data_IF_346966860920
#
_entry.id   IF_346966860920
#
_cell.length_a   1.000
_cell.length_b   1.000
_cell.length_c   1.000
_cell.angle_alpha   90.00
_cell.angle_beta   90.00
_cell.angle_gamma   90.00
#
_symmetry.space_group_name_H-M   'P 1'
#
loop_
_entity.id
_entity.type
_entity.pdbx_description
1 polymer ?
#
# COMPACT_ATOMS: atom_id res chain seq x y z
N UNK A 1 -0.21 0.88 6.12
CA UNK A 1 -0.53 2.39 5.93
C UNK A 1 0.79 3.26 6.90
N UNK A 2 1.63 4.23 5.83
CA UNK A 2 2.68 5.06 6.46
C UNK A 2 2.59 6.83 6.28
N UNK A 3 3.21 7.22 6.68
CA UNK A 3 2.94 8.90 6.13
C UNK A 3 2.86 9.11 4.86
N UNK A 4 3.17 8.59 3.95
CA UNK A 4 3.00 9.44 2.77
C UNK A 4 1.50 9.07 2.05
N UNK A 5 0.81 7.87 3.27
CA UNK A 5 -0.68 7.69 2.64
C UNK A 5 -1.20 9.33 3.45
N UNK A 6 -0.69 9.53 4.74
CA UNK A 6 -1.31 10.11 6.08
C UNK A 6 -0.71 11.50 4.43
N UNK A 7 -0.29 11.95 4.50
CA UNK A 7 0.34 13.49 3.18
C UNK A 7 -0.67 13.60 2.44
N UNK A 8 -1.24 12.15 1.60
CA UNK A 8 -1.71 12.66 0.53
C UNK A 8 -3.58 13.37 1.16
N UNK A 9 -3.90 12.19 2.05
CA UNK A 9 -4.85 12.42 3.23
C UNK A 9 -5.06 14.07 3.72
N UNK A 10 -4.25 14.34 4.14
CA UNK A 10 -3.92 15.40 4.31
C UNK A 10 -3.70 16.71 3.55
N UNK A 11 -3.31 16.51 2.44
CA UNK A 11 -3.45 17.51 1.53
C UNK A 11 -5.05 17.32 0.68
N UNK A 12 -5.65 16.27 0.30
CA UNK A 12 -7.14 15.92 0.27
C UNK A 12 -8.29 16.77 1.29
N UNK A 13 -7.41 16.84 2.57
CA UNK A 13 -8.38 17.56 3.49
C UNK A 13 -8.69 18.94 3.70
N UNK A 14 -7.21 19.49 3.34
CA UNK A 14 -7.21 20.87 2.87
C UNK A 14 -8.52 21.54 1.73
N UNK A 15 -8.67 20.56 0.61
CA UNK A 15 -9.45 20.71 -0.37
C UNK A 15 -11.07 20.46 -0.33
N UNK A 16 -11.42 19.47 1.07
CA UNK A 16 -12.56 19.46 1.08
C UNK A 16 -12.84 18.00 1.85
N UNK A 17 -14.14 17.26 1.72
CA UNK A 17 -14.72 16.51 2.46
C UNK A 17 -13.87 15.28 1.47
N UNK A 18 -13.40 14.55 2.87
CA UNK A 18 -12.30 13.26 1.74
C UNK A 18 -12.86 11.85 1.97
N UNK A 19 -13.12 11.45 0.57
CA UNK A 19 -13.61 10.03 0.33
C UNK A 19 -12.59 9.06 -0.28
N UNK A 20 -11.91 7.98 0.70
CA UNK A 20 -11.17 7.30 0.28
C UNK A 20 -11.21 6.10 -0.62
N UNK A 21 -10.72 5.89 -1.88
CA UNK A 21 -10.97 4.48 -2.69
C UNK A 21 -10.14 3.34 -1.89
N UNK A 22 -10.13 2.97 -0.75
CA UNK A 22 -9.67 1.48 -0.82
C UNK A 22 -9.26 0.37 -1.43
N UNK A 23 -8.64 -0.35 -1.81
CA UNK A 23 -8.23 -1.72 -2.57
C UNK A 23 -8.85 -2.83 -1.75
N UNK A 24 -9.74 -3.90 -2.38
CA UNK A 24 -9.73 -4.92 -1.92
C UNK A 24 -8.87 -5.85 -1.31
N UNK A 25 -8.81 -6.71 -1.00
CA UNK A 25 -7.77 -8.09 -0.25
C UNK A 25 -8.00 -8.86 -1.81
N UNK A 26 -8.64 -8.63 -2.60
CA UNK A 26 -8.77 -9.32 -4.31
C UNK A 26 -7.79 -8.64 -5.29
N UNK A 27 -7.61 -7.62 -4.90
CA UNK A 27 -6.79 -6.54 -5.94
C UNK A 27 -5.57 -6.80 -5.52
N UNK A 28 -5.41 -6.47 -3.88
CA UNK A 28 -3.79 -6.53 -3.42
C UNK A 28 -3.55 -8.34 -3.86
N UNK A 29 -3.86 -8.96 -3.60
CA UNK A 29 -3.50 -10.32 -4.11
C UNK A 29 -3.39 -10.42 -5.37
N UNK A 30 -3.88 -10.06 -6.12
CA UNK A 30 -3.61 -10.48 -7.59
C UNK A 30 -2.56 -9.32 -8.17
N UNK A 31 -1.91 -8.30 -7.72
CA UNK A 31 -1.00 -7.18 -8.01
C UNK A 31 -0.04 -7.06 -6.92
N UNK A 32 0.56 -7.56 -5.67
CA UNK A 32 1.23 -7.58 -4.83
C UNK A 32 1.55 -8.67 -4.34
N UNK A 33 1.12 -8.89 -3.08
CA UNK A 33 1.07 -9.92 -1.72
C UNK A 33 0.15 -10.28 -1.12
N UNK A 34 -0.05 -11.46 -0.35
CA UNK A 34 -1.03 -11.12 0.83
C UNK A 34 -1.41 -10.11 1.20
N UNK A 35 -2.62 -9.26 1.43
CA UNK A 35 -2.41 -8.50 2.71
C UNK A 35 -2.27 -8.62 4.58
N UNK A 36 -1.30 -7.99 4.57
CA UNK A 36 -1.39 -8.19 6.78
C UNK A 36 -2.58 -8.31 7.03
N UNK A 37 -3.12 -6.92 6.91
CA UNK A 37 -4.52 -6.44 7.91
C UNK A 37 -5.42 -6.85 6.36
N UNK A 38 -6.74 -7.21 6.76
CA UNK A 38 -7.63 -7.78 5.79
C UNK A 38 -8.69 -5.95 5.90
N UNK A 39 -9.50 -6.51 4.59
CA UNK A 39 -9.57 -5.16 3.70
C UNK A 39 -10.71 -4.23 5.38
N UNK A 40 -11.44 -4.88 5.95
CA UNK A 40 -12.38 -4.30 7.01
C UNK A 40 -11.37 -3.54 8.37
N UNK A 41 -10.15 -4.21 8.55
CA UNK A 41 -9.46 -3.72 9.42
C UNK A 41 -8.77 -2.46 9.09
N UNK A 42 -8.50 -2.59 7.71
CA UNK A 42 -7.58 -1.38 6.97
C UNK A 42 -8.85 -0.48 6.79
N UNK A 43 -9.91 -0.63 6.52
CA UNK A 43 -11.13 0.16 6.41
C UNK A 43 -11.06 1.44 7.85
N UNK A 44 -11.37 0.64 9.47
CA UNK A 44 -11.40 0.62 9.96
C UNK A 44 -10.19 1.77 10.70
N UNK A 45 -9.13 1.28 9.91
CA UNK A 45 -8.09 2.45 10.36
C UNK A 45 -8.43 4.32 9.57
N UNK A 46 -8.92 3.95 8.30
CA UNK A 46 -8.55 4.78 7.39
C UNK A 46 -10.11 5.74 8.28
N UNK A 47 -10.98 4.92 8.26
CA UNK A 47 -12.61 5.69 8.66
C UNK A 47 -11.98 6.11 10.21
N UNK A 48 -11.10 6.53 10.90
CA UNK A 48 -10.91 6.88 12.28
C UNK A 48 -9.69 8.13 11.91
N UNK A 49 -9.45 8.22 10.68
CA UNK A 49 -8.69 9.50 10.39
C UNK A 49 -9.05 10.80 10.11
N UNK A 50 -8.82 11.91 11.04
CA UNK A 50 -9.51 12.97 10.71
C UNK A 50 -9.77 13.67 9.22
N UNK A 51 -10.96 13.93 8.72
CA UNK A 51 -11.26 14.71 7.56
C UNK A 51 -11.73 13.42 6.59
N UNK A 52 -11.64 12.18 7.19
CA UNK A 52 -12.15 11.10 6.01
C UNK A 52 -13.68 10.70 6.15
N UNK A 53 -14.03 11.13 5.74
CA UNK A 53 -15.66 11.21 5.93
C UNK A 53 -16.75 9.72 5.59
N UNK A 54 -15.94 8.88 4.40
CA UNK A 54 -16.11 7.63 3.94
C UNK A 54 -14.71 7.09 3.25
N UNK A 55 -15.16 5.57 3.10
CA UNK A 55 -14.37 4.68 2.69
C UNK A 55 -14.91 3.77 2.04
N UNK A 56 -14.44 4.14 0.56
CA UNK A 56 -15.07 3.03 -0.68
C UNK A 56 -14.46 1.72 -1.03
N UNK A 57 -14.75 0.68 -1.43
CA UNK A 57 -14.00 -0.48 -2.33
C UNK A 57 -13.30 -0.12 -3.24
N UNK A 58 -12.21 -0.75 -3.66
CA UNK A 58 -11.85 -0.08 -4.93
C UNK A 58 -11.38 -1.25 -5.34
N UNK A 59 -11.94 -2.11 -6.54
CA UNK A 59 -12.51 -3.66 -7.04
C UNK A 59 -10.92 -3.77 -7.80
N UNK A 60 -10.47 -2.85 -8.28
CA UNK A 60 -9.31 -2.57 -9.45
C UNK A 60 -8.10 -1.56 -9.26
N UNK A 61 -7.23 -1.90 -9.99
CA UNK A 61 -6.14 -1.15 -9.96
C UNK A 61 -6.62 0.22 -10.71
N UNK A 62 -7.57 0.71 -11.64
CA UNK A 62 -8.04 1.27 -12.09
C UNK A 62 -9.26 2.21 -11.51
N UNK A 63 -9.17 2.88 -11.32
CA UNK A 63 -9.83 4.24 -10.44
C UNK A 63 -11.05 4.58 -11.10
N UNK A 64 -10.78 4.72 -12.36
CA UNK A 64 -12.36 5.13 -13.41
C UNK A 64 -13.28 5.16 -12.76
N UNK A 65 -13.95 3.90 -12.65
CA UNK A 65 -15.33 3.53 -11.99
C UNK A 65 -15.98 3.96 -10.72
N UNK A 66 -14.56 3.80 -9.62
CA UNK A 66 -15.23 5.46 -8.62
C UNK A 66 -15.40 6.34 -8.74
N UNK A 67 -14.33 6.96 -9.73
CA UNK A 67 -14.69 8.48 -10.07
C UNK A 67 -15.43 9.06 -10.58
N UNK A 68 -16.11 8.28 -11.92
CA UNK A 68 -17.60 8.36 -12.29
C UNK A 68 -18.77 8.60 -11.46
N UNK A 69 -18.26 7.25 -10.24
CA UNK A 69 -19.98 7.11 -9.55
C UNK A 69 -19.86 7.98 -8.76
N UNK A 70 -18.93 8.35 -7.96
CA UNK A 70 -18.22 9.59 -7.06
C UNK A 70 -18.39 11.22 -7.43
N UNK A 71 -17.70 11.32 -8.47
CA UNK A 71 -17.46 12.67 -9.33
C UNK A 71 -16.93 13.49 -8.45
N UNK A 72 -15.89 13.47 -7.88
CA UNK A 72 -15.37 14.37 -7.40
C UNK A 72 -15.17 15.28 -8.00
N UNK A 73 -15.02 16.62 -7.22
CA UNK A 73 -13.99 17.66 -7.67
C UNK A 73 -12.37 17.82 -7.55
N UNK A 74 -11.97 17.24 -6.91
CA UNK A 74 -10.26 16.64 -7.11
C UNK A 74 -9.90 15.10 -6.43
N UNK A 75 -9.64 14.95 -7.32
CA UNK A 75 -8.90 12.96 -6.94
C UNK A 75 -7.56 13.89 -6.70
N UNK A 76 -6.83 13.19 -5.39
CA UNK A 76 -5.62 13.20 -4.73
C UNK A 76 -4.95 12.32 -4.49
N UNK A 77 -3.49 11.75 -4.83
CA UNK A 77 -2.80 10.74 -5.22
C UNK A 77 -1.19 11.11 -5.45
N UNK A 78 -0.78 10.08 -4.75
CA UNK A 78 1.36 10.57 -5.07
C UNK A 78 1.33 10.44 -6.50
N UNK A 79 2.51 10.89 -7.01
CA UNK A 79 2.93 11.49 -7.48
C UNK A 79 4.32 10.12 -8.24
N UNK A 80 3.90 9.33 -7.71
CA UNK A 80 5.05 7.41 -8.05
C UNK A 80 4.05 6.95 -9.51
N UNK A 81 2.45 7.30 -9.68
CA UNK A 81 2.48 6.64 -10.93
C UNK A 81 2.86 7.71 -12.36
N UNK A 82 3.62 8.61 -12.22
CA UNK A 82 3.95 9.25 -13.21
C UNK A 82 4.82 8.46 -13.98
N UNK A 83 5.33 7.87 -14.19
CA UNK A 83 5.70 6.94 -15.03
C UNK A 83 5.76 5.65 -14.58
N UNK A 84 6.66 4.62 -15.35
CA UNK A 84 6.28 3.05 -15.45
C UNK A 84 4.93 2.73 -15.58
N UNK A 85 4.55 1.54 -15.23
CA UNK A 85 3.22 0.69 -15.73
C UNK A 85 2.26 1.16 -15.28
N UNK A 86 2.29 2.56 -14.53
CA UNK A 86 1.02 3.06 -13.63
C UNK A 86 0.51 4.19 -14.41
N UNK A 87 1.54 4.53 -15.35
CA UNK A 87 1.02 6.07 -16.56
C UNK A 87 -0.14 5.87 -16.90
N UNK A 88 -0.94 4.73 -17.76
CA UNK A 88 -1.83 4.38 -18.30
C UNK A 88 -3.03 4.54 -17.00
N UNK A 89 -2.75 4.18 -16.16
CA UNK A 89 -3.78 4.43 -15.00
C UNK A 89 -4.16 6.16 -14.52
N UNK A 90 -3.11 6.67 -14.62
CA UNK A 90 -2.89 8.29 -14.39
C UNK A 90 -3.96 8.43 -15.52
N UNK A 91 -3.13 8.73 -16.76
CA UNK A 91 -4.15 9.21 -17.74
C UNK A 91 -5.60 8.56 -17.95
N UNK A 92 -5.92 7.91 -17.09
CA UNK A 92 -7.53 7.50 -17.25
C UNK A 92 -7.99 8.20 -16.72
N UNK A 93 -7.83 8.20 -15.66
CA UNK A 93 -7.83 9.07 -14.11
C UNK A 93 -8.45 10.60 -15.05
N UNK A 94 -7.15 11.18 -15.65
CA UNK A 94 -7.56 12.68 -16.14
C UNK A 94 -8.75 12.48 -17.02
N UNK A 95 -8.99 11.56 -17.80
CA UNK A 95 -9.72 11.25 -19.02
C UNK A 95 -11.22 11.24 -18.41
N UNK A 96 -11.17 10.41 -17.46
CA UNK A 96 -12.72 10.47 -16.20
C UNK A 96 -12.69 11.71 -15.99
N UNK A 97 -11.66 12.86 -15.22
CA UNK A 97 -11.99 13.71 -14.42
C UNK A 97 -12.55 14.62 -15.63
N UNK A 98 -11.62 14.69 -16.54
CA UNK A 98 -12.15 16.02 -18.10
C UNK A 98 -13.32 16.15 -18.32
N UNK A 99 -14.46 14.38 -17.97
CA UNK A 99 -15.87 14.31 -18.59
C UNK A 99 -16.41 15.70 -17.92
N UNK A 100 -16.44 15.63 -16.58
CA UNK A 100 -17.19 16.22 -15.85
C UNK A 100 -16.36 17.82 -15.16
N UNK A 101 -15.23 18.19 -15.65
CA UNK A 101 -14.36 19.17 -15.07
C UNK A 101 -13.81 19.13 -13.31
N UNK A 102 -13.54 17.63 -13.30
CA UNK A 102 -12.96 17.52 -12.49
C UNK A 102 -11.36 17.47 -12.41
N UNK A 103 -10.46 17.87 -11.19
CA UNK A 103 -9.29 17.67 -11.20
C UNK A 103 -8.11 16.88 -10.83
N UNK A 104 -7.04 16.28 -11.40
CA UNK A 104 -5.83 15.47 -10.40
C UNK A 104 -4.67 16.87 -9.55
N UNK A 105 -5.06 16.27 -8.66
CA UNK A 105 -3.88 16.92 -7.76
C UNK A 105 -2.89 15.93 -7.40
N UNK A 106 -1.27 15.87 -7.14
CA UNK A 106 -0.27 15.16 -6.81
C UNK A 106 0.59 15.09 -6.36
N UNK A 107 0.48 14.71 -5.42
CA UNK A 107 1.07 15.24 -4.20
C UNK A 107 2.56 14.19 -4.45
N UNK A 108 4.04 15.14 -3.83
CA UNK A 108 5.25 14.73 -3.65
C UNK A 108 5.43 13.48 -3.08
N UNK A 109 6.46 12.41 -3.67
CA UNK A 109 5.94 11.21 -3.12
C UNK A 109 7.17 11.10 -2.01
N UNK A 110 6.66 10.74 -0.90
CA UNK A 110 7.86 11.44 0.51
C UNK A 110 8.78 9.99 0.48
N UNK A 111 9.31 10.41 0.08
CA UNK A 111 11.31 9.87 0.23
C UNK A 111 11.27 8.81 1.73
N UNK A 112 11.71 8.03 1.18
CA UNK A 112 12.03 7.34 2.64
C UNK A 112 11.06 6.50 3.82
N UNK A 113 9.83 6.63 3.64
CA UNK A 113 8.91 5.58 4.22
C UNK A 113 7.99 4.76 3.49
N UNK A 114 8.83 3.87 2.29
CA UNK A 114 8.02 3.30 1.60
C UNK A 114 8.44 1.74 2.29
N UNK A 115 7.16 0.83 2.24
CA UNK A 115 7.32 -0.66 2.72
C UNK A 115 8.55 -1.23 2.14
N UNK A 116 8.76 -0.77 0.93
CA UNK A 116 10.10 -1.26 0.52
C UNK A 116 11.77 -1.40 1.18
N UNK A 117 11.36 0.21 1.85
CA UNK A 117 12.50 0.86 2.69
C UNK A 117 12.33 -0.05 3.81
N UNK A 118 11.06 -0.18 4.61
CA UNK A 118 11.03 -1.30 6.02
C UNK A 118 11.39 -2.47 5.55
N UNK A 119 10.90 -3.42 4.18
CA UNK A 119 11.67 -4.80 4.33
C UNK A 119 12.96 -4.61 3.55
N UNK A 120 13.58 -3.56 3.36
CA UNK A 120 15.21 -3.70 3.40
C UNK A 120 15.78 -3.73 4.12
N UNK A 121 15.57 -2.54 5.52
CA UNK A 121 16.55 -2.41 6.78
C UNK A 121 15.42 -3.62 7.56
N UNK A 122 14.68 -4.72 7.76
CA UNK A 122 14.14 -5.57 7.82
C UNK A 122 15.04 -6.77 7.26
N UNK A 123 14.88 -6.58 6.14
CA UNK A 123 16.63 -7.95 5.39
C UNK A 123 17.61 -7.64 5.94
N UNK A 124 18.26 -6.38 5.82
CA UNK A 124 19.45 -5.91 7.05
C UNK A 124 19.63 -6.58 8.06
N UNK A 125 18.65 -6.41 9.18
CA UNK A 125 18.69 -7.19 10.40
C UNK A 125 18.30 -8.35 10.25
N UNK A 126 18.38 -9.26 9.07
CA UNK A 126 18.22 -10.73 8.92
C UNK A 126 16.70 -11.39 9.24
N UNK A 127 16.35 -10.73 9.63
CA UNK A 127 14.64 -11.11 10.65
C UNK A 127 14.02 -11.61 9.63
N UNK A 128 13.81 -11.38 8.30
CA UNK A 128 12.79 -12.09 7.00
C UNK A 128 12.22 -13.62 7.44
N UNK A 129 11.17 -14.19 6.98
CA UNK A 129 11.18 -15.47 7.28
C UNK A 129 12.07 -15.92 5.83
N UNK A 130 12.25 -15.01 4.63
CA UNK A 130 13.21 -15.59 3.42
C UNK A 130 14.38 -15.61 3.90
N UNK A 131 14.68 -14.74 4.84
CA UNK A 131 16.29 -14.61 4.87
C UNK A 131 16.37 -15.71 5.96
N UNK A 132 15.64 -15.89 6.72
CA UNK A 132 15.87 -17.21 7.84
C UNK A 132 16.01 -18.75 6.93
N UNK A 133 14.79 -19.10 6.18
CA UNK A 133 14.71 -20.53 4.81
C UNK A 133 16.16 -19.93 4.24
N UNK A 134 16.78 -19.06 3.81
CA UNK A 134 17.49 -19.09 2.95
C UNK A 134 19.39 -19.55 3.88
N UNK A 135 19.40 -18.88 4.41
CA UNK A 135 19.95 -18.68 5.91
C UNK A 135 20.48 -20.35 6.68
N UNK A 136 18.90 -21.25 6.43
CA UNK A 136 19.01 -22.56 7.21
C UNK A 136 19.20 -23.27 5.97
N UNK A 137 18.70 -23.02 4.65
CA UNK A 137 18.97 -24.20 3.04
C UNK A 137 20.87 -23.81 2.74
N UNK A 138 21.42 -22.63 3.37
CA UNK A 138 22.80 -22.77 3.55
C UNK A 138 23.45 -23.73 4.25
N UNK A 139 23.07 -23.42 5.64
CA UNK A 139 23.69 -24.34 6.59
C UNK A 139 23.39 -25.80 5.96
N UNK A 140 21.85 -26.14 5.82
CA UNK A 140 21.97 -27.70 5.32
C UNK A 140 22.95 -27.82 4.11
N UNK A 141 23.17 -27.57 3.23
CA UNK A 141 23.79 -27.81 2.12
C UNK A 141 25.27 -27.50 2.28
N UNK A 142 25.99 -26.84 3.67
CA UNK A 142 27.28 -26.71 4.00
C UNK A 142 27.88 -27.98 4.27
N UNK A 143 27.18 -29.25 4.29
CA UNK A 143 28.32 -30.39 4.72
C UNK A 143 28.54 -30.39 5.96
N UNK A 144 28.50 -28.86 6.66
CA UNK A 144 28.55 -29.14 8.05
C UNK A 144 27.42 -29.88 9.09
N UNK A 145 27.99 -30.33 10.46
CA UNK A 145 26.72 -31.04 11.29
C UNK A 145 25.95 -29.67 11.92
N UNK A 146 24.85 -29.93 11.40
CA UNK A 146 23.65 -28.44 11.89
C UNK A 146 22.99 -29.07 13.26
N UNK A 147 23.03 -28.45 14.58
CA UNK A 147 22.42 -28.82 15.51
C UNK A 147 21.27 -28.13 15.31
N UNK A 148 20.23 -28.42 15.43
CA UNK A 148 18.38 -27.98 15.19
C UNK A 148 18.01 -28.11 16.70
N UNK A 149 17.75 -27.14 17.65
CA UNK A 149 16.94 -26.99 18.76
C UNK A 149 15.79 -26.43 18.47
N UNK A 150 15.10 -27.44 19.03
CA UNK A 150 12.93 -27.14 19.23
C UNK A 150 12.78 -25.73 20.41
N UNK A 151 12.48 -24.93 20.01
CA UNK A 151 12.11 -23.73 20.45
C UNK A 151 10.47 -23.76 20.74
N UNK A 152 10.27 -22.95 21.76
CA UNK A 152 8.36 -23.51 21.99
C UNK A 152 8.25 -22.04 21.81
N UNK A 153 8.64 -21.17 22.34
CA UNK A 153 8.77 -19.43 22.47
C UNK A 153 10.03 -18.97 22.71
N UNK A 154 10.25 -17.62 22.67
CA UNK A 154 10.97 -16.62 23.12
C UNK A 154 11.89 -16.95 23.69
N UNK A 155 11.49 -17.26 24.89
CA UNK A 155 12.31 -17.38 26.38
C UNK A 155 13.15 -19.09 26.50
N UNK A 156 12.76 -19.95 25.11
CA UNK A 156 13.56 -21.30 25.26
C UNK A 156 14.14 -21.38 24.16
N UNK A 157 14.42 -20.48 23.05
CA UNK A 157 15.10 -20.28 22.44
C UNK A 157 16.45 -19.51 22.36
#
# INVERSE_FOLDING_TARGET
MHQGHLNVINEARNLGDVIVGLHTDDVIRGYWRNPIMKYDERKEVIENIKGVIEVIPQDTLDQVSNILKVRPEYVVHGDDWKEGQQKELRENVINALNTYGGKLIEVPYTKGVSISKLDQELMEIGITPQMRMKSLKELIYSKKPVRILEAHNGLTG
#
